data_IF_600614909525
#
_entry.id   IF_600614909525
#
_cell.length_a   1.000
_cell.length_b   1.000
_cell.length_c   1.000
_cell.angle_alpha   90.00
_cell.angle_beta   90.00
_cell.angle_gamma   90.00
#
_symmetry.space_group_name_H-M   'P 1'
#
loop_
_entity.id
_entity.type
_entity.pdbx_description
1 polymer ?
#
# COMPACT_ATOMS: atom_id res chain seq x y z
N UNK A 1 23.92 1.13 16.34
CA UNK A 1 23.58 0.44 15.76
C UNK A 1 24.43 0.11 14.69
N UNK A 2 24.50 -0.70 14.47
CA UNK A 2 24.87 -0.24 13.31
C UNK A 2 24.54 -0.54 12.11
N UNK A 3 24.86 0.72 10.53
CA UNK A 3 24.73 0.96 9.84
C UNK A 3 24.56 -0.65 8.79
N UNK A 4 25.73 -1.34 9.38
CA UNK A 4 26.06 -2.61 8.48
C UNK A 4 25.13 -3.24 8.73
N UNK A 5 24.28 -3.72 9.76
CA UNK A 5 23.42 -4.42 10.40
C UNK A 5 22.04 -4.33 9.23
N UNK A 6 21.46 -2.78 9.34
CA UNK A 6 20.72 -2.40 8.53
C UNK A 6 21.23 -2.60 7.16
N UNK A 7 22.22 -2.49 6.22
CA UNK A 7 22.68 -2.92 5.04
C UNK A 7 22.84 -4.13 5.12
N UNK A 8 23.24 -5.20 5.48
CA UNK A 8 22.79 -6.45 5.03
C UNK A 8 22.00 -6.90 5.36
N UNK A 9 20.62 -6.77 5.90
CA UNK A 9 19.32 -6.74 6.05
C UNK A 9 18.62 -6.50 4.66
N UNK A 10 18.82 -5.39 4.44
CA UNK A 10 18.52 -4.69 3.03
C UNK A 10 18.88 -5.64 1.53
N UNK A 11 20.14 -5.93 1.86
CA UNK A 11 20.32 -7.11 1.07
C UNK A 11 19.80 -8.26 0.95
N UNK A 12 19.49 -8.46 1.74
CA UNK A 12 19.32 -9.84 2.00
C UNK A 12 17.80 -10.03 1.53
N UNK A 13 16.84 -8.92 1.41
CA UNK A 13 15.64 -8.83 1.01
C UNK A 13 15.38 -7.92 -0.11
N UNK A 14 15.22 -8.38 -1.55
CA UNK A 14 15.11 -7.49 -2.30
C UNK A 14 14.60 -5.75 -2.54
N UNK A 15 13.23 -6.37 -1.75
CA UNK A 15 12.73 -5.45 -1.41
C UNK A 15 13.04 -4.01 -0.75
N UNK A 16 14.00 -4.38 0.13
CA UNK A 16 15.06 -3.65 0.94
C UNK A 16 16.32 -3.21 0.86
N UNK A 17 16.23 -3.01 -0.50
CA UNK A 17 17.75 -2.90 -0.99
C UNK A 17 18.30 -1.57 -0.97
N UNK A 18 19.73 -1.58 -0.36
CA UNK A 18 20.51 0.02 -0.37
C UNK A 18 19.67 1.25 -1.13
N UNK A 19 19.35 2.47 -0.58
CA UNK A 19 18.74 3.42 -1.60
C UNK A 19 19.63 4.24 -1.93
N UNK A 20 19.04 4.45 -3.24
CA UNK A 20 19.86 5.66 -4.43
C UNK A 20 19.07 6.36 -3.94
N UNK A 21 19.25 7.63 -4.54
CA UNK A 21 18.79 9.18 -4.62
C UNK A 21 17.47 8.68 -5.21
N UNK A 22 17.34 8.50 -6.28
CA UNK A 22 16.04 8.01 -7.40
C UNK A 22 15.36 6.95 -6.28
N UNK A 23 15.77 5.93 -5.59
CA UNK A 23 14.73 5.30 -4.89
C UNK A 23 13.97 5.97 -3.79
N UNK A 24 15.39 6.92 -2.69
CA UNK A 24 14.49 7.64 -1.62
C UNK A 24 13.61 8.86 -2.48
N UNK A 25 13.62 9.50 -3.41
CA UNK A 25 12.72 10.32 -4.36
C UNK A 25 11.34 9.42 -4.28
N UNK A 26 11.21 7.83 -4.96
CA UNK A 26 10.19 7.52 -5.10
C UNK A 26 9.45 7.02 -3.69
N UNK A 27 10.31 6.61 -2.80
CA UNK A 27 9.85 6.11 -1.37
C UNK A 27 8.95 7.90 -0.58
N UNK A 28 9.44 8.89 -1.35
CA UNK A 28 8.73 9.81 -0.75
C UNK A 28 7.16 10.24 -1.81
N UNK A 29 7.41 9.45 -2.76
CA UNK A 29 5.93 9.24 -3.56
C UNK A 29 5.02 7.69 -3.68
N UNK A 30 5.43 7.06 -2.59
CA UNK A 30 5.11 5.70 -2.19
C UNK A 30 3.99 5.77 -2.73
N UNK A 31 2.91 5.22 -2.93
CA UNK A 31 1.51 5.65 -3.37
C UNK A 31 1.11 5.39 -1.94
N UNK A 32 -0.41 6.21 -1.80
CA UNK A 32 -0.97 5.92 0.06
C UNK A 32 -1.41 4.17 -0.08
N UNK A 33 -2.30 4.08 -1.33
CA UNK A 33 -3.04 2.96 -1.21
C UNK A 33 -1.86 1.78 -0.92
N UNK A 34 -0.42 1.72 -1.21
CA UNK A 34 0.43 0.50 -0.93
C UNK A 34 0.77 0.64 0.70
N UNK A 35 0.68 1.86 0.96
CA UNK A 35 0.97 1.80 2.32
C UNK A 35 0.04 1.43 3.32
N UNK A 36 -1.05 1.57 2.83
CA UNK A 36 -2.51 1.14 3.40
C UNK A 36 -2.20 -0.39 3.44
N UNK A 37 -2.19 -0.88 1.88
CA UNK A 37 -2.05 -2.35 2.22
C UNK A 37 -1.06 -2.88 2.71
N UNK A 38 -0.01 -2.78 2.59
CA UNK A 38 1.01 -3.46 3.77
C UNK A 38 0.82 -3.00 4.67
N UNK A 39 0.02 -2.33 5.39
CA UNK A 39 -0.19 -1.88 7.04
C UNK A 39 -1.37 -3.02 7.31
N UNK A 40 -2.09 -3.44 7.12
CA UNK A 40 -3.06 -4.38 6.42
C UNK A 40 -2.57 -6.08 6.40
N UNK A 41 -1.73 -6.10 5.68
CA UNK A 41 -1.36 -7.19 5.75
C UNK A 41 -1.76 -7.92 4.77
N UNK A 42 -2.38 -7.41 3.20
CA UNK A 42 -3.18 -7.74 2.55
C UNK A 42 -2.42 -8.23 1.23
N UNK A 43 -2.35 -8.76 0.04
CA UNK A 43 -2.40 -8.99 -1.21
C UNK A 43 -2.55 -7.98 -1.75
N UNK A 44 -2.86 -7.45 -2.96
CA UNK A 44 -3.11 -7.06 -3.79
C UNK A 44 -4.73 -7.05 -4.34
N UNK A 45 -4.95 -8.34 -4.66
CA UNK A 45 -5.92 -9.58 -4.75
C UNK A 45 -6.79 -9.08 -3.73
N UNK A 46 -6.26 -9.23 -2.48
CA UNK A 46 -7.56 -9.44 -1.02
C UNK A 46 -7.99 -7.91 -0.94
N UNK A 47 -6.75 -6.98 -1.19
CA UNK A 47 -6.88 -5.39 -0.94
C UNK A 47 -8.37 -5.26 -1.74
N UNK A 48 -8.05 -5.41 -3.52
CA UNK A 48 -9.12 -4.88 -4.13
C UNK A 48 -10.45 -5.47 -4.22
N UNK A 49 -10.25 -6.64 -4.08
CA UNK A 49 -11.42 -7.25 -3.18
C UNK A 49 -12.70 -7.08 -2.20
N UNK A 50 -12.20 -6.90 -1.37
CA UNK A 50 -12.08 -6.44 0.47
C UNK A 50 -12.84 -5.06 -0.36
N UNK A 51 -12.15 -4.30 -0.70
CA UNK A 51 -12.51 -2.95 -0.53
C UNK A 51 -13.67 -2.36 -1.53
N UNK A 52 -13.45 -3.13 -2.70
CA UNK A 52 -14.33 -3.22 -4.02
C UNK A 52 -13.48 -2.51 -4.97
N UNK A 53 -12.24 -2.48 -4.95
CA UNK A 53 -11.53 -1.45 -5.89
C UNK A 53 -11.37 -2.71 -7.22
N UNK A 54 -11.21 -2.30 -8.47
CA UNK A 54 -10.80 -2.44 -9.81
C UNK A 54 -8.81 -3.17 -9.40
N UNK A 55 -8.78 -4.34 -9.39
CA UNK A 55 -7.14 -4.63 -9.54
C UNK A 55 -6.12 -3.90 -10.32
N UNK A 56 -7.15 -4.00 -11.51
CA UNK A 56 -5.95 -2.98 -13.02
C UNK A 56 -5.54 -1.59 -12.03
N UNK A 57 -6.94 -0.87 -11.46
CA UNK A 57 -6.65 0.18 -10.52
C UNK A 57 -5.46 0.61 -9.67
N UNK A 58 -6.08 -0.73 -8.83
CA UNK A 58 -5.01 -0.59 -7.63
C UNK A 58 -3.31 -1.02 -7.86
N UNK A 59 -3.36 -1.87 -8.75
CA UNK A 59 -1.72 -2.20 -9.40
C UNK A 59 -1.01 -0.64 -10.08
N UNK A 60 -2.75 0.37 -10.57
CA UNK A 60 -1.93 1.30 -11.66
C UNK A 60 -1.51 2.37 -10.25
N UNK A 61 -2.60 2.73 -9.21
CA UNK A 61 -2.00 3.48 -8.12
C UNK A 61 -0.42 2.72 -7.74
N UNK A 62 -0.37 1.76 -7.15
CA UNK A 62 0.77 1.12 -6.59
C UNK A 62 1.88 1.03 -7.66
N UNK A 63 1.70 1.48 -8.81
CA UNK A 63 2.95 1.57 -9.94
C UNK A 63 3.68 2.95 -9.98
N UNK A 64 2.62 3.72 -9.64
CA UNK A 64 2.64 5.68 -10.09
C UNK A 64 2.23 5.81 -11.60
N UNK A 65 1.52 5.10 -12.08
CA UNK A 65 1.24 5.19 -13.03
C UNK A 65 -0.30 5.91 -13.24
N UNK A 66 -1.35 5.99 -12.40
CA UNK A 66 -2.10 7.23 -12.18
C UNK A 66 -2.11 7.38 -10.76
N UNK A 67 -2.88 8.25 -10.12
CA UNK A 67 -3.03 8.65 -9.26
C UNK A 67 -4.92 9.01 -8.69
N UNK A 68 -5.35 8.91 -7.62
CA UNK A 68 -6.65 8.47 -6.68
C UNK A 68 -7.11 10.00 -7.09
N UNK A 69 -8.49 10.19 -7.67
CA UNK A 69 -8.71 11.46 -7.18
C UNK A 69 -9.64 11.77 -5.75
N UNK A 70 -9.95 12.80 -5.88
CA UNK A 70 -10.05 13.21 -4.50
C UNK A 70 -11.05 12.35 -3.41
N UNK A 71 -12.32 12.24 -4.10
CA UNK A 71 -12.89 11.14 -3.32
C UNK A 71 -12.41 9.71 -2.89
N UNK A 72 -11.62 9.43 -3.63
CA UNK A 72 -10.89 8.01 -4.30
C UNK A 72 -9.64 8.18 -2.68
N UNK A 73 -8.95 9.36 -2.69
CA UNK A 73 -7.76 9.26 -1.36
C UNK A 73 -9.08 9.95 -0.11
N UNK A 74 -10.04 10.33 0.46
CA UNK A 74 -10.72 10.78 0.90
C UNK A 74 -11.47 8.98 1.07
N UNK A 75 -11.71 7.97 0.73
CA UNK A 75 -12.12 6.75 0.83
C UNK A 75 -10.90 5.66 1.19
N UNK A 76 -9.62 6.36 0.85
CA UNK A 76 -8.37 5.15 1.29
C UNK A 76 -8.23 5.77 2.64
N UNK A 77 -8.52 7.17 2.94
CA UNK A 77 -8.00 7.30 4.67
C UNK A 77 -9.21 6.80 5.59
N UNK A 78 -10.41 6.33 4.92
CA UNK A 78 -11.21 5.78 5.67
C UNK A 78 -10.80 4.47 5.86
N UNK A 79 -10.31 3.86 4.70
CA UNK A 79 -9.87 2.69 4.89
C UNK A 79 -8.36 2.61 5.86
N UNK A 80 -7.48 3.68 5.91
CA UNK A 80 -6.65 3.63 6.75
C UNK A 80 -7.19 3.99 8.42
N UNK A 81 -7.99 4.65 8.60
CA UNK A 81 -8.40 4.61 10.15
C UNK A 81 -9.53 3.57 10.00
N UNK A 82 -10.23 3.03 9.89
CA UNK A 82 -10.82 1.78 10.14
C UNK A 82 -11.40 1.08 8.92
N UNK A 83 -10.33 -0.39 8.56
CA UNK A 83 -10.26 -1.09 7.85
C UNK A 83 -11.25 -2.05 8.04
N UNK A 84 -11.62 -2.43 9.17
CA UNK A 84 -12.65 -3.44 9.34
C UNK A 84 -14.12 -2.79 9.58
N UNK A 85 -14.27 -1.13 9.74
CA UNK A 85 -15.34 -0.92 9.90
C UNK A 85 -16.02 -0.76 8.14
N UNK A 86 -15.29 -0.38 7.00
CA UNK A 86 -15.18 -0.13 6.00
C UNK A 86 -15.62 -1.45 5.09
N UNK A 87 -14.26 -2.46 5.40
CA UNK A 87 -15.09 -3.69 5.28
C UNK A 87 -16.39 -4.65 5.14
N UNK A 88 -16.93 -4.45 6.63
CA UNK A 88 -17.79 -5.08 7.41
C UNK A 88 -18.96 -3.62 6.75
N UNK A 89 -19.10 -2.85 6.18
CA UNK A 89 -19.97 -1.98 5.53
C UNK A 89 -20.19 -2.30 4.05
N UNK A 90 -18.75 -3.02 2.96
CA UNK A 90 -19.24 -3.35 1.99
C UNK A 90 -18.94 -4.57 1.50
N UNK A 91 -19.15 -5.48 2.53
CA UNK A 91 -19.52 -6.89 2.70
C UNK A 91 -19.72 -7.29 3.85
N UNK A 92 -21.19 -6.91 4.28
CA UNK A 92 -22.41 -7.56 5.39
C UNK A 92 -22.25 -8.81 5.61
N UNK A 93 -21.77 -10.00 4.73
CA UNK A 93 -22.29 -11.58 4.59
C UNK A 93 -21.01 -11.71 5.16
N UNK A 94 -19.68 -11.21 5.32
CA UNK A 94 -18.32 -11.75 5.75
C UNK A 94 -18.25 -11.56 6.97
N UNK A 95 -18.92 -10.60 7.89
CA UNK A 95 -18.83 -10.17 8.99
C UNK A 95 -19.11 -11.29 10.29
#
# INVERSE_FOLDING_TARGET
MSGDAIERAARADPDAQPLTAADLARMRRTPRAKIIRRALELTQEEFAARFHIPIGTLRDWEQGRTEPDRPTRAYLTLIARDADHVNRTLNPRTS
#
